data_IF_726731209158
#
_entry.id   IF_726731209158
#
_cell.length_a   1.000
_cell.length_b   1.000
_cell.length_c   1.000
_cell.angle_alpha   90.00
_cell.angle_beta   90.00
_cell.angle_gamma   90.00
#
_symmetry.space_group_name_H-M   'P 1'
#
loop_
_entity.id
_entity.type
_entity.pdbx_description
1 polymer ?
#
# COMPACT_ATOMS: atom_id res chain seq x y z
N UNK A 1 -1.30 -11.71 -26.16
CA UNK A 1 -0.88 -10.42 -25.45
C UNK A 1 1.12 -11.01 -25.70
N UNK A 2 1.16 -9.53 -26.06
CA UNK A 2 2.63 -8.82 -25.70
C UNK A 2 3.35 -9.19 -24.15
N UNK A 3 4.78 -9.48 -24.20
CA UNK A 3 5.29 -9.32 -23.04
C UNK A 3 4.78 -8.64 -22.10
N UNK A 4 4.83 -6.83 -22.66
CA UNK A 4 4.46 -5.81 -21.82
C UNK A 4 3.09 -5.85 -21.64
N UNK A 5 2.04 -6.24 -22.49
CA UNK A 5 0.82 -6.32 -21.85
C UNK A 5 0.61 -7.70 -20.73
N UNK A 6 1.49 -8.45 -20.81
CA UNK A 6 1.30 -9.48 -19.39
C UNK A 6 1.95 -8.71 -18.56
N UNK A 7 2.92 -8.38 -18.35
CA UNK A 7 3.69 -7.64 -17.69
C UNK A 7 2.59 -6.21 -16.87
N UNK A 8 1.84 -5.40 -17.72
CA UNK A 8 0.86 -4.19 -17.01
C UNK A 8 0.12 -5.24 -16.11
N UNK A 9 -0.11 -6.34 -16.84
CA UNK A 9 -1.99 -7.48 -16.34
C UNK A 9 -1.65 -7.79 -14.91
N UNK A 10 -0.05 -8.33 -14.36
CA UNK A 10 0.19 -8.80 -13.69
C UNK A 10 0.38 -8.04 -12.92
N UNK A 11 1.06 -6.51 -12.78
CA UNK A 11 1.69 -5.45 -12.51
C UNK A 11 0.02 -4.91 -11.30
N UNK A 12 -1.06 -4.91 -12.42
CA UNK A 12 -2.00 -3.99 -12.14
C UNK A 12 -2.99 -5.25 -10.97
N UNK A 13 -2.76 -6.58 -11.66
CA UNK A 13 -3.42 -7.54 -10.76
C UNK A 13 -2.86 -7.30 -8.99
N UNK A 14 -1.14 -7.82 -9.09
CA UNK A 14 -0.57 -7.85 -7.68
C UNK A 14 -1.15 -6.41 -6.93
N UNK A 15 -0.78 -5.42 -7.36
CA UNK A 15 -1.45 -4.14 -6.50
C UNK A 15 -2.73 -4.22 -6.16
N UNK A 16 -3.47 -4.38 -6.92
CA UNK A 16 -4.80 -4.40 -6.73
C UNK A 16 -5.67 -5.68 -5.95
N UNK A 17 -4.73 -6.20 -5.88
CA UNK A 17 -4.95 -7.62 -4.53
C UNK A 17 -4.69 -7.12 -3.58
N UNK A 18 -3.51 -6.41 -3.20
CA UNK A 18 -3.41 -6.45 -1.89
C UNK A 18 -4.42 -5.28 -1.29
N UNK A 19 -4.45 -4.31 -1.77
CA UNK A 19 -5.70 -3.33 -1.48
C UNK A 19 -7.22 -3.86 -1.56
N UNK A 20 -7.20 -5.16 -2.19
CA UNK A 20 -8.28 -5.78 -2.03
C UNK A 20 -8.80 -6.42 -0.81
N UNK A 21 -7.40 -7.34 -0.19
CA UNK A 21 -7.24 -7.52 1.03
C UNK A 21 -7.46 -6.58 2.12
N UNK A 22 -6.91 -5.85 2.34
CA UNK A 22 -7.04 -4.23 3.32
C UNK A 22 -8.46 -3.81 3.44
N UNK A 23 -9.41 -3.66 2.06
CA UNK A 23 -10.77 -3.31 1.88
C UNK A 23 -11.05 -4.28 2.42
N UNK A 24 -11.46 -5.75 2.07
CA UNK A 24 -12.07 -6.87 3.07
C UNK A 24 -11.77 -7.15 3.87
N UNK A 25 -10.72 -6.98 4.84
CA UNK A 25 -10.81 -7.15 6.07
C UNK A 25 -11.33 -5.93 7.22
N UNK A 26 -11.48 -4.87 6.58
CA UNK A 26 -12.15 -4.04 7.58
C UNK A 26 -13.78 -4.59 7.02
N UNK A 27 -14.56 -4.73 5.62
CA UNK A 27 -15.75 -5.05 5.67
C UNK A 27 -15.64 -6.19 6.57
N UNK A 28 -15.05 -6.97 6.51
CA UNK A 28 -15.23 -8.68 7.23
C UNK A 28 -15.15 -8.08 8.70
N UNK A 29 -14.68 -7.60 8.95
CA UNK A 29 -14.75 -7.07 10.79
C UNK A 29 -16.08 -6.24 11.06
N UNK A 30 -16.27 -5.63 10.55
CA UNK A 30 -17.90 -4.70 10.26
C UNK A 30 -19.11 -5.73 10.01
N UNK A 31 -18.97 -6.18 9.23
CA UNK A 31 -20.18 -7.35 8.95
C UNK A 31 -20.16 -8.06 9.42
N UNK A 32 -19.38 -8.94 10.02
CA UNK A 32 -19.57 -10.59 10.69
C UNK A 32 -19.71 -9.70 12.16
N UNK A 33 -19.27 -8.76 12.64
CA UNK A 33 -19.45 -7.99 13.91
C UNK A 33 -20.94 -7.36 14.37
N UNK A 34 -21.89 -6.69 13.62
CA UNK A 34 -22.32 -5.82 13.40
C UNK A 34 -23.22 -5.97 12.82
N UNK A 35 -23.52 -5.71 11.36
CA UNK A 35 -24.66 -5.51 10.54
C UNK A 35 -23.79 -5.80 8.87
N UNK A 36 -24.31 -6.64 8.10
CA UNK A 36 -23.54 -7.16 6.94
C UNK A 36 -24.94 -5.89 5.94
N UNK A 37 -26.18 -5.83 6.00
CA UNK A 37 -26.94 -4.99 5.18
C UNK A 37 -25.89 -3.82 5.27
N UNK A 38 -25.38 -2.90 6.20
CA UNK A 38 -25.30 -1.92 6.26
C UNK A 38 -23.75 -1.77 6.12
N UNK A 39 -22.75 -2.70 6.33
CA UNK A 39 -21.81 -2.28 5.38
C UNK A 39 -21.86 -3.35 4.01
N UNK A 40 -22.60 -3.76 3.58
CA UNK A 40 -22.60 -3.78 2.05
C UNK A 40 -23.18 -2.54 1.52
N UNK A 41 -24.15 -1.75 1.94
CA UNK A 41 -24.68 -0.18 1.68
C UNK A 41 -23.56 0.49 1.48
N UNK A 42 -22.40 0.67 2.27
CA UNK A 42 -21.43 1.44 2.44
C UNK A 42 -20.18 1.10 1.20
N UNK A 43 -19.67 -0.43 1.13
CA UNK A 43 -19.30 -0.86 0.01
C UNK A 43 -19.95 -0.17 -1.57
N UNK A 44 -21.11 -0.26 -2.08
CA UNK A 44 -21.89 0.20 -2.77
C UNK A 44 -21.54 1.75 -2.71
N UNK A 45 -21.82 2.09 -1.60
CA UNK A 45 -21.87 3.67 -1.51
C UNK A 45 -20.31 4.09 -2.22
N UNK A 46 -19.29 3.21 -1.62
CA UNK A 46 -18.46 3.29 -1.93
C UNK A 46 -18.32 3.46 -3.69
N UNK A 47 -18.16 2.34 -3.72
CA UNK A 47 -18.02 1.80 -5.62
C UNK A 47 -18.38 2.55 -5.80
N UNK A 48 -20.01 3.47 -5.87
CA UNK A 48 -20.97 4.01 -6.52
C UNK A 48 -19.57 5.67 -6.93
N UNK A 49 -18.87 5.83 -5.75
CA UNK A 49 -18.13 7.20 -5.67
C UNK A 49 -16.71 7.05 -6.40
N UNK A 50 -16.45 5.64 -6.37
CA UNK A 50 -15.23 5.47 -6.63
C UNK A 50 -15.50 5.83 -8.43
N UNK A 51 -16.71 4.87 -9.20
CA UNK A 51 -17.03 4.96 -10.42
C UNK A 51 -16.92 6.42 -10.87
N UNK A 52 -17.73 7.58 -10.09
CA UNK A 52 -17.91 8.67 -10.48
C UNK A 52 -16.39 9.24 -10.71
N UNK A 53 -15.57 8.92 -9.58
CA UNK A 53 -14.24 9.90 -9.81
C UNK A 53 -13.42 8.84 -10.63
N UNK A 54 -13.37 7.79 -12.02
CA UNK A 54 -13.04 6.86 -12.66
C UNK A 54 -13.65 8.03 -13.96
N UNK A 55 -14.88 8.15 -13.97
CA UNK A 55 -15.66 8.74 -15.12
C UNK A 55 -15.63 9.96 -15.11
N UNK A 56 -14.90 11.06 -14.70
CA UNK A 56 -14.41 12.08 -14.00
C UNK A 56 -13.37 12.72 -14.64
N UNK A 57 -11.92 11.69 -14.23
CA UNK A 57 -10.91 11.68 -14.03
C UNK A 57 -10.40 11.29 -15.61
N UNK A 58 -11.26 10.17 -15.71
CA UNK A 58 -10.55 9.34 -16.70
C UNK A 58 -10.28 10.04 -18.55
N UNK A 59 -10.88 10.71 -19.06
CA UNK A 59 -11.70 11.78 -20.10
C UNK A 59 -10.85 12.98 -19.49
N UNK A 60 -10.27 13.30 -18.87
CA UNK A 60 -9.21 14.21 -18.51
C UNK A 60 -7.81 13.85 -18.33
N UNK A 61 -7.56 12.95 -17.91
CA UNK A 61 -5.75 12.18 -18.22
C UNK A 61 -5.97 11.78 -19.98
N UNK A 62 -6.94 11.15 -20.35
CA UNK A 62 -6.29 11.10 -21.54
C UNK A 62 -6.83 12.35 -22.53
N UNK A 63 -7.45 13.41 -22.12
CA UNK A 63 -6.74 14.59 -23.06
C UNK A 63 -5.40 15.07 -22.76
N UNK A 64 -4.77 14.74 -21.88
CA UNK A 64 -3.33 15.65 -21.98
C UNK A 64 -2.38 15.26 -22.73
N UNK A 65 -1.34 16.25 -23.17
CA UNK A 65 -0.22 15.69 -24.33
C UNK A 65 0.10 15.11 -23.43
N UNK A 66 0.80 13.88 -23.83
CA UNK A 66 1.13 12.61 -23.88
C UNK A 66 3.00 13.16 -22.58
N UNK A 67 3.72 14.41 -22.89
CA UNK A 67 4.73 14.19 -22.23
C UNK A 67 3.44 14.84 -21.02
N UNK A 68 2.94 15.76 -20.60
CA UNK A 68 2.10 15.96 -19.35
C UNK A 68 1.45 14.80 -18.86
N UNK A 69 0.87 14.09 -19.45
CA UNK A 69 0.30 12.68 -18.78
C UNK A 69 1.65 11.76 -18.11
N UNK A 70 2.55 11.57 -18.65
CA UNK A 70 4.02 11.28 -18.14
C UNK A 70 4.41 11.94 -17.03
N UNK A 71 4.37 13.11 -17.18
CA UNK A 71 5.07 14.07 -15.90
C UNK A 71 4.13 13.85 -14.58
N UNK A 72 2.66 13.87 -14.84
CA UNK A 72 1.55 13.40 -14.03
C UNK A 72 1.67 11.88 -13.49
N UNK A 73 1.35 11.20 -14.44
CA UNK A 73 1.45 9.52 -13.96
C UNK A 73 2.41 9.28 -13.40
N UNK A 74 3.58 9.54 -13.96
CA UNK A 74 4.70 9.41 -13.18
C UNK A 74 5.19 10.31 -11.83
N UNK A 75 5.23 11.18 -11.91
CA UNK A 75 5.25 11.92 -10.68
C UNK A 75 4.42 11.25 -9.51
N UNK A 76 2.97 10.83 -9.91
CA UNK A 76 2.14 9.81 -8.88
C UNK A 76 2.78 8.66 -8.15
N UNK A 77 3.02 7.71 -9.46
CA UNK A 77 3.93 6.70 -9.35
C UNK A 77 5.04 6.41 -8.24
N UNK A 78 5.78 7.55 -8.70
CA UNK A 78 7.05 7.96 -8.16
C UNK A 78 6.25 7.93 -6.20
N UNK A 79 5.85 9.02 -5.89
CA UNK A 79 5.14 9.55 -4.78
C UNK A 79 4.40 8.03 -4.17
N UNK A 80 3.61 7.21 -4.71
CA UNK A 80 2.97 5.85 -3.88
C UNK A 80 3.81 4.94 -3.79
N UNK A 81 4.92 4.50 -5.02
CA UNK A 81 6.14 3.82 -5.29
C UNK A 81 7.11 4.19 -3.95
N UNK A 82 7.29 5.17 -3.82
CA UNK A 82 8.42 5.43 -2.16
C UNK A 82 7.10 5.47 -1.19
N UNK A 83 6.43 5.64 -0.90
CA UNK A 83 5.53 5.38 0.23
C UNK A 83 5.37 3.82 0.56
N UNK A 84 5.12 3.17 -0.85
CA UNK A 84 5.16 1.28 -0.20
C UNK A 84 6.28 0.85 0.17
N UNK A 85 7.12 1.82 -0.38
CA UNK A 85 8.62 0.89 -0.47
C UNK A 85 9.19 1.28 0.60
N UNK A 86 8.78 2.65 1.32
CA UNK A 86 9.30 3.03 2.74
C UNK A 86 8.45 1.93 3.77
N UNK A 87 7.63 1.74 3.20
CA UNK A 87 6.33 1.11 4.43
C UNK A 87 6.95 -0.41 4.45
N UNK A 88 7.47 -1.17 3.55
CA UNK A 88 7.49 -2.30 3.38
C UNK A 88 9.47 -2.11 3.45
N UNK A 89 10.07 -1.21 3.70
CA UNK A 89 11.47 -1.33 4.43
C UNK A 89 11.61 -1.50 5.42
N UNK A 90 10.86 0.20 6.14
CA UNK A 90 10.87 0.25 7.73
C UNK A 90 10.12 -1.39 8.51
N UNK A 91 9.34 -1.98 7.89
CA UNK A 91 8.94 -3.42 8.35
C UNK A 91 10.00 -3.95 8.36
N UNK A 92 10.81 -4.34 7.28
CA UNK A 92 11.82 -5.44 7.18
C UNK A 92 12.91 -4.58 8.06
N UNK A 93 13.20 -3.84 8.50
CA UNK A 93 14.18 -3.05 9.07
C UNK A 93 13.56 -3.81 10.33
N UNK A 94 12.04 -3.87 10.89
CA UNK A 94 11.97 -3.44 12.48
C UNK A 94 11.38 -2.56 12.93
N UNK A 95 11.56 -1.50 12.12
CA UNK A 95 11.58 -0.10 12.41
C UNK A 95 9.87 -0.03 12.66
N UNK A 96 9.66 -0.53 12.05
CA UNK A 96 7.89 -0.74 12.15
C UNK A 96 7.07 -1.87 12.08
N UNK A 97 6.06 -2.05 12.95
CA UNK A 97 5.64 -3.58 12.93
C UNK A 97 5.21 -3.93 11.65
N UNK A 98 5.27 -5.42 11.17
CA UNK A 98 4.69 -6.05 10.00
C UNK A 98 2.86 -5.65 9.80
N UNK A 99 2.62 -5.44 9.18
CA UNK A 99 1.17 -5.14 8.80
C UNK A 99 0.41 -6.40 9.51
N UNK A 100 -0.07 -7.16 9.63
CA UNK A 100 -0.85 -8.27 10.22
C UNK A 100 -2.39 -8.38 9.92
N UNK A 101 -3.45 -8.71 8.50
CA UNK A 101 -4.24 -8.19 8.57
C UNK A 101 -5.41 -9.14 9.96
N UNK A 102 -4.56 -10.15 10.40
CA UNK A 102 -5.47 -10.97 11.87
C UNK A 102 -4.83 -9.83 12.85
N UNK A 103 -4.20 -9.17 12.96
CA UNK A 103 -4.40 -8.28 14.03
C UNK A 103 -5.39 -7.27 13.46
N UNK A 104 -5.34 -6.30 12.51
CA UNK A 104 -5.87 -5.43 12.03
C UNK A 104 -7.86 -5.64 12.06
N UNK A 105 -7.76 -6.75 12.00
CA UNK A 105 -9.64 -7.49 11.91
C UNK A 105 -9.91 -7.34 13.31
N UNK A 106 -8.39 -8.02 14.31
CA UNK A 106 -9.42 -8.15 16.07
C UNK A 106 -9.42 -6.67 16.34
N UNK A 107 -8.47 -5.94 15.86
CA UNK A 107 -8.88 -4.37 16.40
C UNK A 107 -9.96 -3.74 16.00
N UNK A 108 -10.02 -3.98 14.70
CA UNK A 108 -11.11 -3.45 14.12
C UNK A 108 -12.37 -3.85 14.32
N UNK A 109 -12.48 -5.37 15.27
CA UNK A 109 -13.61 -6.19 15.27
C UNK A 109 -14.30 -5.63 17.27
N UNK A 110 -12.78 -5.38 17.47
CA UNK A 110 -12.88 -4.75 18.91
C UNK A 110 -13.69 -3.25 19.02
N UNK A 111 -13.37 -2.15 17.88
CA UNK A 111 -13.61 -1.08 17.96
C UNK A 111 -15.06 -1.37 17.38
N UNK A 112 -15.59 -1.98 16.22
CA UNK A 112 -17.08 -2.71 16.28
C UNK A 112 -17.80 -3.03 17.32
N UNK A 113 -17.35 -3.79 18.41
CA UNK A 113 -17.75 -4.06 19.82
C UNK A 113 -18.28 -2.71 20.47
N UNK A 114 -17.37 -1.91 20.43
CA UNK A 114 -17.14 -0.80 21.84
C UNK A 114 -18.23 0.17 20.90
N UNK A 115 -18.68 0.53 20.00
CA UNK A 115 -19.22 1.33 19.37
C UNK A 115 -20.57 1.43 19.76
N UNK A 116 -21.70 2.15 20.14
CA UNK A 116 -22.84 2.01 20.02
C UNK A 116 -23.97 1.00 19.10
N UNK A 117 -24.39 0.89 19.65
CA UNK A 117 -25.81 -0.09 19.09
C UNK A 117 -26.97 0.55 18.27
N UNK A 118 -27.02 1.11 17.09
CA UNK A 118 -27.92 1.57 15.95
C UNK A 118 -29.37 1.09 17.22
N UNK A 119 -30.01 2.30 17.08
CA UNK A 119 -31.78 1.75 18.03
C UNK A 119 -32.51 1.28 17.20
N UNK A 120 -32.72 1.84 15.66
CA UNK A 120 -33.44 1.02 14.73
C UNK A 120 -32.62 1.55 13.57
N UNK A 121 -32.84 0.25 12.44
CA UNK A 121 -32.68 1.20 10.85
C UNK A 121 -30.92 0.62 10.47
N UNK A 122 -30.95 1.21 9.79
CA UNK A 122 -29.14 1.14 9.73
C UNK A 122 -28.49 1.34 10.63
N UNK A 123 -27.26 0.64 10.47
CA UNK A 123 -26.13 0.90 11.33
C UNK A 123 -24.61 1.61 11.15
N UNK A 124 -24.94 2.84 11.51
CA UNK A 124 -24.03 4.17 10.64
C UNK A 124 -22.59 3.80 10.92
N UNK A 125 -22.38 2.89 12.21
CA UNK A 125 -20.71 2.54 12.25
C UNK A 125 -20.60 1.53 11.04
N UNK A 126 -21.30 0.50 10.63
CA UNK A 126 -20.87 -0.70 9.91
C UNK A 126 -20.53 0.35 8.71
N UNK A 127 -22.14 0.85 8.38
CA UNK A 127 -22.19 1.80 7.05
C UNK A 127 -20.62 2.48 6.48
N UNK A 128 -20.10 3.98 7.79
CA UNK A 128 -19.01 4.40 7.75
C UNK A 128 -17.99 3.55 7.53
N UNK A 129 -17.79 2.90 8.56
CA UNK A 129 -16.42 1.82 8.34
C UNK A 129 -15.79 1.15 7.51
N UNK A 130 -16.91 0.64 6.54
CA UNK A 130 -16.86 -0.16 5.61
C UNK A 130 -16.96 0.73 3.81
N UNK A 131 -17.49 2.54 4.20
CA UNK A 131 -17.66 3.09 2.74
C UNK A 131 -16.36 3.44 2.84
N UNK A 132 -15.57 3.90 4.30
CA UNK A 132 -14.16 4.96 4.25
C UNK A 132 -12.87 3.62 3.79
N UNK A 133 -13.01 2.53 4.11
CA UNK A 133 -12.16 1.69 3.70
C UNK A 133 -12.21 1.76 2.68
N UNK A 134 -13.54 0.98 2.34
CA UNK A 134 -13.48 0.45 0.45
C UNK A 134 -13.21 1.61 -0.67
N UNK A 135 -13.41 3.02 0.31
CA UNK A 135 -13.08 4.55 -0.60
C UNK A 135 -11.88 4.40 -0.78
N UNK A 136 -10.90 4.86 0.26
CA UNK A 136 -9.53 4.99 0.47
C UNK A 136 -8.63 3.79 -0.27
N UNK A 137 -9.29 2.21 -0.07
CA UNK A 137 -8.17 1.57 -0.99
C UNK A 137 -8.49 1.43 -2.01
N UNK A 138 -9.92 1.51 -2.61
CA UNK A 138 -10.45 2.01 -3.78
C UNK A 138 -10.04 2.59 -4.92
N UNK A 139 -9.73 4.20 -4.37
CA UNK A 139 -8.72 5.19 -4.45
C UNK A 139 -7.53 4.77 -5.21
N UNK A 140 -6.88 3.49 -4.32
CA UNK A 140 -5.18 3.62 -4.47
C UNK A 140 -5.63 2.17 -6.29
N UNK A 141 -6.65 1.74 -5.70
CA UNK A 141 -6.94 0.86 -6.99
C UNK A 141 -7.60 2.11 -8.24
N UNK A 142 -8.19 2.26 -8.24
CA UNK A 142 -8.47 3.28 -9.19
C UNK A 142 -7.42 4.29 -9.96
N UNK A 143 -6.36 4.62 -8.75
CA UNK A 143 -5.23 5.17 -8.92
C UNK A 143 -3.79 4.29 -10.27
N UNK A 144 -3.85 3.30 -9.54
CA UNK A 144 -3.10 1.88 -10.26
C UNK A 144 -3.92 1.48 -12.04
N UNK A 145 -4.92 1.87 -11.62
CA UNK A 145 -5.67 1.31 -13.25
C UNK A 145 -5.30 2.64 -14.11
N UNK A 146 -6.21 3.50 -14.15
CA UNK A 146 -5.71 5.11 -14.17
C UNK A 146 -4.19 5.19 -14.96
N UNK A 147 -3.32 5.16 -13.80
CA UNK A 147 -1.79 5.42 -13.91
C UNK A 147 -1.42 4.55 -15.14
N UNK A 148 -1.28 3.30 -14.32
CA UNK A 148 -0.24 2.24 -15.78
C UNK A 148 -1.23 1.98 -17.05
N UNK A 149 -2.85 1.88 -16.80
CA UNK A 149 -3.58 2.01 -18.15
C UNK A 149 -3.58 3.00 -19.35
N UNK A 150 -3.54 4.46 -18.63
CA UNK A 150 -3.53 5.50 -19.37
C UNK A 150 -2.17 5.90 -19.88
N UNK A 151 -0.82 5.57 -19.23
CA UNK A 151 0.45 5.19 -19.90
C UNK A 151 0.93 4.51 -20.86
N UNK A 152 0.29 3.34 -21.07
CA UNK A 152 0.13 2.38 -22.09
C UNK A 152 -0.61 2.28 -23.29
N UNK A 153 -1.86 3.24 -22.87
CA UNK A 153 -3.09 2.92 -23.84
C UNK A 153 -3.66 2.03 -23.52
N UNK A 154 -3.84 1.28 -22.74
CA UNK A 154 -4.67 -0.14 -22.17
C UNK A 154 -5.47 -0.07 -20.93
N UNK A 155 -5.97 1.24 -20.75
CA UNK A 155 -6.88 1.26 -19.46
C UNK A 155 -7.81 -0.08 -19.14
N UNK A 156 -8.87 -0.28 -20.44
CA UNK A 156 -9.69 -1.28 -20.03
C UNK A 156 -8.76 -2.74 -19.88
N UNK A 157 -7.55 -3.32 -20.37
CA UNK A 157 -6.78 -4.46 -20.00
C UNK A 157 -6.54 -4.08 -17.99
N UNK A 158 -6.23 -3.02 -17.75
CA UNK A 158 -5.49 -3.00 -16.33
C UNK A 158 -6.74 -2.70 -15.53
N UNK A 159 -7.97 -2.00 -16.02
CA UNK A 159 -9.44 -2.44 -15.31
C UNK A 159 -9.59 -3.63 -15.00
N UNK A 160 -9.56 -4.83 -16.24
CA UNK A 160 -9.77 -6.52 -16.28
C UNK A 160 -9.08 -6.43 -15.44
N UNK A 161 -7.73 -6.76 -15.16
CA UNK A 161 -6.85 -6.88 -14.60
C UNK A 161 -7.09 -6.81 -12.75
N UNK A 162 -7.43 -5.56 -12.25
CA UNK A 162 -8.24 -5.02 -11.20
C UNK A 162 -9.06 -5.35 -10.89
N UNK A 163 -10.24 -5.69 -11.76
CA UNK A 163 -11.41 -6.02 -11.74
C UNK A 163 -11.46 -7.90 -11.03
N UNK A 164 -10.89 -8.21 -11.68
CA UNK A 164 -9.86 -9.96 -11.72
C UNK A 164 -9.74 -9.85 -9.85
N UNK A 165 -8.25 -9.25 -9.66
CA UNK A 165 -8.22 -9.29 -8.73
C UNK A 165 -8.99 -9.13 -7.23
N UNK A 166 -10.25 -8.40 -7.01
CA UNK A 166 -11.43 -7.80 -6.61
C UNK A 166 -11.75 -9.17 -6.20
N UNK A 167 -12.39 -9.38 -7.49
CA UNK A 167 -13.34 -10.64 -7.49
C UNK A 167 -12.91 -11.73 -7.03
N UNK A 168 -11.69 -12.03 -7.39
CA UNK A 168 -10.77 -13.11 -6.89
C UNK A 168 -10.53 -13.11 -4.84
N UNK A 169 -10.20 -12.08 -4.26
CA UNK A 169 -9.93 -11.89 -3.37
C UNK A 169 -11.35 -11.47 -2.32
N UNK A 170 -12.35 -11.08 -2.89
CA UNK A 170 -13.80 -10.67 -2.52
C UNK A 170 -14.74 -12.17 -2.79
N UNK A 171 -14.36 -13.26 -3.41
CA UNK A 171 -14.45 -14.41 -3.58
C UNK A 171 -14.04 -15.61 -2.11
N UNK A 172 -12.60 -15.53 -2.24
CA UNK A 172 -11.59 -16.23 -1.26
C UNK A 172 -12.73 -15.49 0.14
N UNK A 173 -12.73 -14.43 0.62
CA UNK A 173 -12.91 -13.64 1.91
C UNK A 173 -14.41 -14.18 2.04
N UNK A 174 -15.69 -14.42 0.99
CA UNK A 174 -16.71 -14.65 1.37
C UNK A 174 -16.65 -16.08 1.68
N UNK A 175 -15.81 -17.01 0.61
CA UNK A 175 -15.78 -18.34 1.09
C UNK A 175 -14.98 -18.88 2.24
N UNK A 176 -13.98 -17.90 3.08
CA UNK A 176 -13.28 -18.59 3.97
C UNK A 176 -14.10 -17.34 5.83
N UNK A 177 -14.51 -16.57 5.29
CA UNK A 177 -15.30 -16.01 6.44
C UNK A 177 -14.10 -15.61 7.14
N UNK A 178 -13.28 -15.03 6.88
CA UNK A 178 -11.90 -14.94 7.56
C UNK A 178 -10.76 -14.09 7.04
N UNK A 179 -10.21 -13.20 7.44
CA UNK A 179 -8.95 -12.45 6.67
C UNK A 179 -8.16 -13.24 6.03
N UNK A 180 -7.66 -12.91 5.07
CA UNK A 180 -6.44 -13.39 4.10
C UNK A 180 -5.55 -14.06 4.72
N UNK A 181 -5.22 -13.66 5.69
CA UNK A 181 -3.85 -13.92 6.75
C UNK A 181 -2.62 -14.36 6.41
N UNK A 182 -2.79 -15.44 5.34
CA UNK A 182 -2.00 -16.00 4.23
C UNK A 182 -1.14 -15.24 3.36
N UNK A 183 -1.59 -13.94 2.99
CA UNK A 183 -1.28 -13.20 1.78
C UNK A 183 -0.09 -12.67 2.07
N UNK A 184 0.98 -12.35 1.55
CA UNK A 184 2.26 -11.81 2.06
C UNK A 184 2.26 -10.38 1.30
N UNK A 185 1.41 -9.97 2.17
CA UNK A 185 1.28 -8.78 1.76
C UNK A 185 2.33 -7.53 1.75
N UNK A 186 3.63 -7.76 3.34
CA UNK A 186 4.51 -6.85 3.31
C UNK A 186 5.34 -6.87 1.66
N UNK A 187 5.67 -8.42 1.60
CA UNK A 187 6.62 -8.54 0.04
C UNK A 187 5.91 -8.31 -0.97
N UNK A 188 4.76 -8.60 -1.14
CA UNK A 188 3.81 -7.98 -2.19
C UNK A 188 3.92 -6.43 -2.73
N UNK A 189 3.72 -5.40 -1.74
CA UNK A 189 3.64 -4.41 -1.46
C UNK A 189 5.26 -3.58 -1.66
N UNK A 190 6.38 -4.39 -0.90
CA UNK A 190 7.26 -4.83 -1.38
C UNK A 190 7.86 -4.27 -2.97
N UNK A 191 7.34 -5.33 -4.10
CA UNK A 191 8.00 -5.96 -5.23
C UNK A 191 7.24 -4.32 -6.13
N UNK A 192 5.76 -4.43 -5.67
CA UNK A 192 5.16 -2.98 -6.24
C UNK A 192 5.74 -1.73 -5.94
N UNK A 193 6.04 -2.08 -4.91
CA UNK A 193 6.39 -0.42 -4.41
C UNK A 193 8.18 -0.17 -5.28
N UNK A 194 8.74 -1.32 -5.50
CA UNK A 194 10.04 -1.56 -6.58
C UNK A 194 9.21 -1.01 -7.68
N UNK A 195 8.41 -1.69 -8.40
CA UNK A 195 7.90 -1.60 -9.45
C UNK A 195 7.43 -0.19 -9.95
N UNK A 196 6.19 0.83 -8.99
CA UNK A 196 5.82 1.88 -8.95
C UNK A 196 6.63 2.67 -8.88
N UNK A 197 8.08 2.52 -8.06
CA UNK A 197 9.41 4.00 -8.43
C UNK A 197 9.68 4.07 -9.52
N UNK A 198 9.80 3.04 -9.64
CA UNK A 198 10.96 2.51 -11.43
C UNK A 198 10.46 3.15 -12.42
N UNK A 199 9.07 2.49 -12.21
CA UNK A 199 8.13 3.17 -13.58
C UNK A 199 7.92 4.93 -13.45
N UNK A 200 7.68 5.21 -12.02
CA UNK A 200 7.59 6.59 -11.57
C UNK A 200 8.68 7.01 -12.23
N UNK A 201 9.97 6.80 -11.81
CA UNK A 201 11.16 7.23 -11.83
C UNK A 201 11.60 7.77 -13.64
N UNK A 202 11.08 6.42 -14.21
CA UNK A 202 11.48 6.48 -16.02
C UNK A 202 10.34 7.49 -16.79
N UNK A 203 9.29 7.26 -16.56
CA UNK A 203 8.49 8.24 -16.97
C UNK A 203 8.06 9.60 -16.77
N UNK A 204 8.68 9.87 -15.22
CA UNK A 204 8.47 11.48 -14.66
C UNK A 204 9.27 12.06 -15.12
N UNK A 205 10.93 11.27 -15.38
CA UNK A 205 11.65 11.81 -16.41
C UNK A 205 11.37 12.07 -17.81
N UNK A 206 11.03 11.39 -18.55
CA UNK A 206 10.53 11.33 -19.74
C UNK A 206 9.64 12.77 -19.83
N UNK A 207 8.15 12.75 -18.92
CA UNK A 207 7.60 13.45 -19.09
C UNK A 207 8.38 14.87 -18.92
N UNK A 208 9.20 15.05 -18.06
CA UNK A 208 10.05 16.10 -17.87
C UNK A 208 11.00 16.67 -18.80
N UNK A 209 10.93 15.95 -19.84
CA UNK A 209 11.74 16.23 -21.58
C UNK A 209 12.52 16.05 -21.55
N UNK A 210 13.43 14.81 -20.56
CA UNK A 210 14.69 14.15 -20.93
C UNK A 210 14.21 12.74 -21.53
N UNK A 211 15.39 11.94 -22.20
CA UNK A 211 15.45 10.76 -23.02
C UNK A 211 16.57 9.89 -22.33
N UNK A 212 16.14 8.75 -21.89
CA UNK A 212 16.61 7.74 -21.37
C UNK A 212 18.07 6.85 -22.18
N UNK A 213 18.94 6.75 -21.83
CA UNK A 213 19.61 5.43 -22.77
C UNK A 213 19.04 4.67 -22.94
N UNK A 214 18.91 4.54 -24.59
CA UNK A 214 18.68 2.82 -24.79
C UNK A 214 16.82 3.06 -24.53
N UNK A 215 16.09 4.28 -24.51
CA UNK A 215 14.77 3.92 -24.03
C UNK A 215 14.28 3.22 -23.58
N UNK A 216 13.40 2.14 -23.69
CA UNK A 216 12.21 1.23 -22.50
C UNK A 216 13.66 0.43 -21.72
N UNK A 217 14.63 0.05 -22.61
CA UNK A 217 15.85 -0.92 -22.11
C UNK A 217 16.44 0.10 -20.72
N UNK A 218 16.24 1.28 -20.21
CA UNK A 218 16.73 1.66 -19.05
C UNK A 218 15.88 1.22 -18.33
N UNK A 219 14.81 0.74 -18.17
CA UNK A 219 13.90 -0.52 -16.95
C UNK A 219 15.11 -1.01 -16.53
N UNK A 220 15.84 -2.11 -17.68
CA UNK A 220 16.56 -3.18 -17.11
C UNK A 220 17.76 -2.64 -16.21
N UNK A 221 17.60 -1.91 -15.82
CA UNK A 221 19.07 -0.77 -15.31
C UNK A 221 18.43 -0.44 -13.98
N UNK A 222 17.29 0.71 -14.03
CA UNK A 222 16.58 1.15 -12.84
C UNK A 222 15.67 0.54 -11.97
N UNK A 223 15.41 -0.56 -12.67
CA UNK A 223 14.21 -1.66 -11.58
C UNK A 223 14.80 -2.31 -10.84
N UNK A 224 16.59 -3.27 -11.14
CA UNK A 224 17.52 -3.73 -10.24
C UNK A 224 18.46 -2.75 -9.29
N UNK A 225 18.76 -1.09 -9.61
CA UNK A 225 19.32 -0.37 -9.23
C UNK A 225 18.00 -0.09 -7.91
N UNK A 226 16.65 0.25 -8.15
CA UNK A 226 15.29 0.20 -6.72
C UNK A 226 15.55 -0.50 -6.06
N UNK A 227 15.32 -1.96 -6.70
CA UNK A 227 15.55 -3.21 -5.86
C UNK A 227 17.18 -3.41 -4.66
N UNK A 228 17.83 -3.45 -5.29
CA UNK A 228 19.61 -3.62 -4.55
C UNK A 228 19.41 -2.45 -3.24
N UNK A 229 19.34 -0.91 -4.05
CA UNK A 229 19.20 0.12 -3.14
C UNK A 229 18.10 -0.40 -1.94
N UNK A 230 16.93 -0.84 -2.36
CA UNK A 230 15.94 -0.80 -1.43
C UNK A 230 16.09 -2.08 -0.26
N UNK A 231 16.93 -3.18 -0.91
CA UNK A 231 17.37 -4.07 0.05
C UNK A 231 18.36 -4.06 0.70
N UNK A 232 19.55 -3.13 0.43
CA UNK A 232 21.27 -2.57 1.00
C UNK A 232 20.68 -1.74 2.28
N UNK A 233 19.68 -0.74 2.34
CA UNK A 233 18.74 -0.24 3.26
C UNK A 233 18.44 -1.19 4.11
N UNK A 234 17.71 -1.78 4.10
CA UNK A 234 16.97 -2.86 5.03
C UNK A 234 18.46 -3.08 6.37
N UNK A 235 19.54 -3.64 6.07
CA UNK A 235 20.50 -4.07 7.25
C UNK A 235 21.61 -2.76 8.09
N UNK A 236 21.43 -2.22 6.87
CA UNK A 236 21.83 -0.34 7.42
C UNK A 236 20.89 -0.02 8.45
N UNK A 237 19.67 0.14 8.41
CA UNK A 237 18.49 0.34 9.01
C UNK A 237 18.08 -0.57 10.29
N UNK A 238 18.56 -1.83 10.25
CA UNK A 238 18.73 -2.58 11.32
C UNK A 238 20.27 -1.97 11.99
N UNK A 239 21.19 -2.26 11.74
CA UNK A 239 22.39 -1.64 12.40
C UNK A 239 21.98 -0.60 13.21
N UNK A 240 21.61 0.76 12.90
CA UNK A 240 21.14 2.23 13.19
C UNK A 240 20.22 1.71 14.39
N UNK A 241 19.39 0.85 14.05
CA UNK A 241 18.40 0.74 15.44
C UNK A 241 18.95 -0.26 16.56
N UNK A 242 19.50 -1.49 16.28
CA UNK A 242 20.68 -1.76 17.25
C UNK A 242 21.59 -0.58 17.79
N UNK A 243 22.59 0.03 17.29
CA UNK A 243 23.18 1.04 17.93
C UNK A 243 22.35 2.11 18.98
N UNK A 244 20.71 2.35 18.23
CA UNK A 244 20.50 3.37 19.34
C UNK A 244 19.52 2.52 20.58
N UNK A 245 19.74 1.08 20.58
CA UNK A 245 18.86 0.01 21.78
C UNK A 245 20.15 0.05 22.64
N UNK A 246 21.56 0.17 22.11
CA UNK A 246 22.88 -0.32 23.17
C UNK A 246 23.01 0.79 24.26
N UNK A 247 22.55 -0.18 25.45
CA UNK A 247 22.58 0.79 26.92
C UNK A 247 23.95 1.94 26.30
N UNK A 248 23.44 3.08 27.19
CA UNK A 248 24.69 3.98 27.56
C UNK A 248 25.77 3.29 28.64
N UNK A 249 27.28 3.83 28.20
CA UNK A 249 28.03 3.25 29.04
C UNK A 249 27.90 3.27 30.05
N UNK A 250 27.85 2.30 31.10
CA UNK A 250 27.95 2.46 32.43
C UNK A 250 28.88 3.56 32.62
N UNK A 251 28.95 4.82 32.87
CA UNK A 251 30.02 5.74 33.65
C UNK A 251 30.18 4.57 34.84
N UNK A 252 31.36 4.66 35.10
CA UNK A 252 32.01 3.83 36.32
C UNK A 252 31.96 4.76 37.02
N UNK A 253 31.76 3.86 38.26
CA UNK A 253 31.29 4.68 39.76
C UNK A 253 33.03 5.09 39.94
N UNK A 254 33.07 6.11 40.05
CA UNK A 254 34.63 6.67 40.47
C UNK A 254 34.99 6.17 41.50
N UNK A 255 35.72 5.35 41.88
CA UNK A 255 36.02 4.55 43.04
C UNK A 255 35.50 6.04 44.54
N UNK A 256 35.25 5.75 45.43
CA UNK A 256 35.02 6.81 46.23
C UNK A 256 36.43 6.69 46.82
N UNK A 257 36.51 8.45 47.16
CA UNK A 257 38.02 8.49 47.84
C UNK A 257 38.22 7.91 49.56
N UNK A 258 39.51 7.20 49.43
CA UNK A 258 39.51 6.25 50.73
C UNK A 258 39.45 7.29 51.84
N UNK A 259 38.63 7.63 52.72
CA UNK A 259 39.24 8.23 54.55
C UNK A 259 40.29 8.18 54.78
N UNK A 260 41.38 9.25 54.25
CA UNK A 260 42.59 8.78 55.68
C UNK A 260 41.93 8.49 57.05
N UNK A 261 42.32 7.71 57.90
CA UNK A 261 42.49 8.02 59.40
C UNK A 261 42.89 9.04 59.74
N UNK A 262 42.07 9.61 60.83
CA UNK A 262 42.41 11.22 61.51
C UNK A 262 43.73 10.63 62.57
N UNK A 263 45.15 11.25 62.99
CA UNK A 263 46.03 11.23 63.71
C UNK A 263 45.32 11.25 64.69
N UNK A 264 45.82 10.46 66.54
CA UNK A 264 45.14 10.06 67.59
C UNK A 264 46.32 11.25 68.45
#
# INVERSE_FOLDING_TARGET
MSGAEFGLALSVFLACAVEAVEALTIVLAVGTTRSWSSALWGVGAATLALAAVIAALGPALTGLPINALRLVVGGLLLVFGLQWLRKAILRASGLKALHDETETFAEETEAALAAPLPAHGLDHYSFVISFKGVLLEGLEVAFIVLTFGANQHRVGLAAAAAALAVALVAGAGVALHRPLARVPENTMKFAVGVMLTSFGMFWGTEGAGAAWPGGDAALLVIIPAVLLSSIAMVPWLRRIRAARRAPAPSSAVAPEPVSEPEPV
#
